data_IF_972348309305
#
_entry.id   IF_972348309305
#
_cell.length_a   1.000
_cell.length_b   1.000
_cell.length_c   1.000
_cell.angle_alpha   90.00
_cell.angle_beta   90.00
_cell.angle_gamma   90.00
#
_symmetry.space_group_name_H-M   'P 1'
#
loop_
_entity.id
_entity.type
_entity.pdbx_description
1 polymer ?
#
# COMPACT_ATOMS: atom_id res chain seq x y z
N UNK A 1 -17.36 8.14 -10.81
CA UNK A 1 -18.49 7.46 -11.41
C UNK A 1 -19.41 7.97 -12.36
N UNK A 2 -19.85 9.40 -12.34
CA UNK A 2 -20.79 9.97 -13.10
C UNK A 2 -19.76 10.98 -14.35
N UNK A 3 -18.34 10.91 -14.29
CA UNK A 3 -17.82 11.75 -15.06
C UNK A 3 -17.23 10.90 -16.37
N UNK A 4 -16.77 11.58 -17.55
CA UNK A 4 -16.31 10.96 -18.45
C UNK A 4 -15.42 9.80 -18.23
N UNK A 5 -15.44 8.68 -18.70
CA UNK A 5 -14.10 7.60 -18.38
C UNK A 5 -12.95 8.31 -18.87
N UNK A 6 -12.37 8.80 -19.66
CA UNK A 6 -11.02 9.41 -20.57
C UNK A 6 -11.13 11.03 -19.29
N UNK A 7 -11.90 10.98 -18.54
CA UNK A 7 -11.25 12.12 -17.45
C UNK A 7 -10.64 11.54 -16.51
N UNK A 8 -10.84 9.97 -16.25
CA UNK A 8 -10.44 9.82 -15.19
C UNK A 8 -9.01 9.18 -15.20
N UNK A 9 -8.17 8.72 -16.91
CA UNK A 9 -7.14 8.99 -17.21
C UNK A 9 -6.24 10.72 -17.02
N UNK A 10 -6.97 11.23 -17.61
CA UNK A 10 -6.54 12.56 -17.47
C UNK A 10 -6.21 13.28 -16.32
N UNK A 11 -7.23 12.89 -15.10
CA UNK A 11 -6.87 12.87 -14.10
C UNK A 11 -5.83 12.74 -13.40
N UNK A 12 -5.60 11.88 -13.21
CA UNK A 12 -4.10 10.86 -13.11
C UNK A 12 -2.82 11.82 -13.35
N UNK A 13 -2.45 11.75 -14.59
CA UNK A 13 -1.67 12.24 -15.12
C UNK A 13 -1.88 13.47 -15.03
N UNK A 14 -2.73 14.28 -15.08
CA UNK A 14 -2.66 15.84 -14.51
C UNK A 14 -2.27 15.92 -13.33
N UNK A 15 -2.62 15.07 -12.17
CA UNK A 15 -2.26 15.20 -10.53
C UNK A 15 -0.60 14.97 -10.36
N UNK A 16 -0.27 14.06 -11.14
CA UNK A 16 0.95 13.48 -10.93
C UNK A 16 2.17 14.75 -11.70
N UNK A 17 1.33 15.36 -13.09
CA UNK A 17 2.10 16.02 -13.54
C UNK A 17 2.35 17.78 -12.95
N UNK A 18 1.40 17.92 -11.55
CA UNK A 18 1.58 18.76 -11.07
C UNK A 18 2.51 18.99 -9.41
N UNK A 19 2.09 17.34 -9.46
CA UNK A 19 2.65 17.16 -8.08
C UNK A 19 4.84 17.61 -8.41
N UNK A 20 4.85 16.94 -9.79
CA UNK A 20 5.90 17.24 -10.17
C UNK A 20 6.65 18.43 -10.28
N UNK A 21 5.73 19.38 -11.07
CA UNK A 21 5.92 20.77 -10.84
C UNK A 21 6.71 21.32 -9.52
N UNK A 22 6.06 20.70 -8.87
CA UNK A 22 6.17 21.43 -7.44
C UNK A 22 7.64 20.94 -6.81
N UNK A 23 7.74 19.57 -6.99
CA UNK A 23 9.30 18.90 -6.29
C UNK A 23 10.16 19.51 -7.48
N UNK A 24 9.98 20.12 -8.75
CA UNK A 24 10.86 20.82 -9.61
C UNK A 24 11.34 21.73 -8.70
N UNK A 25 10.70 22.89 -7.93
CA UNK A 25 10.72 23.95 -7.24
C UNK A 25 11.62 23.37 -5.80
N UNK A 26 11.86 22.08 -6.04
CA UNK A 26 12.69 21.60 -4.10
C UNK A 26 12.20 21.60 -3.36
N UNK A 27 10.25 21.14 -3.47
CA UNK A 27 9.51 20.36 -2.48
C UNK A 27 9.01 18.83 -2.55
N UNK A 28 8.71 18.75 -1.24
CA UNK A 28 8.37 17.55 -0.92
C UNK A 28 6.93 17.16 -1.21
N UNK A 29 6.24 16.52 -1.77
CA UNK A 29 4.69 16.52 -2.38
C UNK A 29 4.11 15.44 -1.81
N UNK A 30 3.05 14.73 -1.81
CA UNK A 30 2.08 13.83 -1.53
C UNK A 30 1.17 13.76 -2.43
N UNK A 31 1.24 12.89 -3.31
CA UNK A 31 -0.01 12.76 -4.29
C UNK A 31 -1.09 11.14 -3.92
N UNK A 32 -2.48 11.64 -3.34
CA UNK A 32 -3.09 10.63 -2.98
C UNK A 32 -3.99 10.12 -4.48
N UNK A 33 -3.85 8.69 -4.82
CA UNK A 33 -4.79 8.85 -6.31
C UNK A 33 -5.81 7.51 -5.75
N UNK A 34 -7.29 8.39 -5.41
CA UNK A 34 -8.26 7.40 -5.27
C UNK A 34 -9.04 7.23 -5.87
N UNK A 35 -9.69 6.02 -6.86
CA UNK A 35 -8.68 4.75 -6.83
C UNK A 35 -8.18 4.93 -8.30
N UNK A 36 -7.26 3.49 -8.21
CA UNK A 36 -6.20 3.78 -9.37
C UNK A 36 -6.85 2.27 -10.17
N UNK A 37 -8.24 1.58 -9.40
CA UNK A 37 -8.53 0.92 -10.03
C UNK A 37 -10.03 1.48 -11.13
N UNK A 38 -10.52 2.24 -10.27
CA UNK A 38 -11.42 3.48 -11.81
C UNK A 38 -11.10 3.74 -12.56
N UNK A 39 -9.17 3.96 -12.51
CA UNK A 39 -8.53 4.40 -13.52
C UNK A 39 -8.51 3.11 -14.37
N UNK A 40 -7.98 2.00 -14.20
CA UNK A 40 -7.72 0.64 -14.72
C UNK A 40 -9.31 0.22 -15.64
N UNK A 41 -10.31 0.36 -15.06
CA UNK A 41 -11.47 0.26 -15.51
C UNK A 41 -11.64 1.03 -16.68
N UNK A 42 -11.03 2.09 -16.63
CA UNK A 42 -11.54 3.20 -17.91
C UNK A 42 -11.06 2.52 -18.86
N UNK A 43 -9.16 2.42 -18.83
CA UNK A 43 -8.58 1.75 -19.75
C UNK A 43 -9.07 0.98 -20.59
N UNK A 44 -9.74 -0.49 -19.40
CA UNK A 44 -10.80 -1.32 -19.91
C UNK A 44 -11.34 -0.71 -21.11
N UNK A 45 -12.61 0.07 -20.97
CA UNK A 45 -13.73 0.31 -21.18
C UNK A 45 -12.83 0.97 -22.59
N UNK A 46 -12.08 1.78 -22.87
CA UNK A 46 -11.18 2.40 -24.10
C UNK A 46 -11.15 1.52 -24.61
N UNK A 47 -10.04 0.65 -24.19
CA UNK A 47 -9.72 -0.52 -24.74
C UNK A 47 -10.59 -1.71 -26.00
N UNK A 48 -11.84 -1.70 -24.87
CA UNK A 48 -12.71 -2.67 -25.72
C UNK A 48 -13.67 -1.79 -26.44
N UNK A 49 -14.09 -0.37 -26.52
CA UNK A 49 -14.15 0.40 -27.93
C UNK A 49 -12.98 0.39 -29.00
N UNK A 50 -11.94 0.10 -28.45
CA UNK A 50 -10.98 0.13 -29.98
C UNK A 50 -10.76 -1.20 -30.29
N UNK A 51 -11.61 -2.19 -29.75
CA UNK A 51 -11.24 -3.79 -30.03
C UNK A 51 -10.13 -4.37 -30.39
N UNK A 52 -9.58 -3.68 -28.81
CA UNK A 52 -7.95 -4.04 -28.64
C UNK A 52 -8.45 -5.78 -27.82
N UNK A 53 -7.59 -6.00 -28.77
CA UNK A 53 -7.23 -7.59 -27.86
C UNK A 53 -7.28 -7.73 -26.28
N UNK A 54 -8.12 -7.72 -25.31
CA UNK A 54 -8.28 -8.26 -24.01
C UNK A 54 -6.85 -9.07 -23.59
N UNK A 55 -6.08 -8.38 -22.13
CA UNK A 55 -5.44 -9.49 -21.68
C UNK A 55 -6.63 -10.15 -20.43
N UNK A 56 -5.95 -10.05 -19.31
CA UNK A 56 -6.48 -10.34 -17.89
C UNK A 56 -7.70 -10.02 -17.76
N UNK A 57 -8.53 -10.37 -17.28
CA UNK A 57 -9.82 -9.97 -16.64
C UNK A 57 -11.14 -8.82 -17.81
N UNK A 58 -10.27 -8.86 -18.73
CA UNK A 58 -10.55 -7.93 -19.65
C UNK A 58 -9.73 -6.65 -19.70
N UNK A 59 -8.58 -6.26 -18.85
CA UNK A 59 -7.87 -5.53 -18.78
C UNK A 59 -6.98 -5.31 -20.54
N UNK A 60 -6.65 -4.04 -20.75
CA UNK A 60 -5.92 -4.12 -22.16
C UNK A 60 -4.13 -4.40 -21.70
N UNK A 61 -3.62 -4.99 -22.56
CA UNK A 61 -2.23 -5.83 -22.36
C UNK A 61 -1.33 -4.83 -21.45
N UNK A 62 -1.51 -3.58 -22.04
CA UNK A 62 -0.35 -2.45 -21.40
C UNK A 62 -1.05 -1.92 -20.13
N UNK A 63 -1.71 -2.36 -19.35
CA UNK A 63 -2.44 -2.26 -18.03
C UNK A 63 -0.98 -1.80 -16.85
N UNK A 64 -0.14 -3.31 -17.01
CA UNK A 64 0.98 -3.25 -16.38
C UNK A 64 2.34 -2.29 -16.18
N UNK A 65 2.36 -1.49 -17.50
CA UNK A 65 3.44 -0.61 -18.35
C UNK A 65 2.77 0.80 -17.74
N UNK A 66 1.42 1.15 -18.08
CA UNK A 66 0.87 2.21 -17.59
C UNK A 66 1.04 2.56 -16.15
N UNK A 67 0.75 1.27 -14.97
CA UNK A 67 1.12 1.40 -13.83
C UNK A 67 2.57 1.96 -13.39
N UNK A 68 3.30 1.08 -14.40
CA UNK A 68 4.75 1.23 -13.85
C UNK A 68 5.17 2.56 -14.51
N UNK A 69 4.87 2.80 -15.12
CA UNK A 69 5.23 4.48 -15.90
C UNK A 69 4.78 5.93 -15.00
N UNK A 70 3.26 5.50 -14.42
CA UNK A 70 2.71 6.39 -13.60
C UNK A 70 3.55 6.34 -11.92
N UNK A 71 3.65 4.90 -11.46
CA UNK A 71 4.83 5.34 -9.91
C UNK A 71 6.09 5.16 -10.19
N UNK A 72 6.87 4.91 -11.04
CA UNK A 72 8.23 5.64 -11.56
C UNK A 72 8.46 6.85 -11.45
N UNK A 73 7.49 7.82 -11.86
CA UNK A 73 7.41 8.93 -11.80
C UNK A 73 7.48 9.56 -10.29
N UNK A 74 7.14 8.42 -9.62
CA UNK A 74 7.80 8.92 -7.87
C UNK A 74 8.75 8.87 -7.61
N UNK A 75 9.43 9.48 -6.62
CA UNK A 75 11.07 9.40 -5.99
C UNK A 75 11.16 10.61 -5.44
N UNK A 76 12.37 10.73 -4.93
CA UNK A 76 13.69 11.39 -4.56
C UNK A 76 14.44 11.77 -5.40
N UNK A 77 14.59 13.26 -5.64
CA UNK A 77 15.69 13.70 -7.30
C UNK A 77 16.30 14.67 -6.77
N UNK A 78 17.23 14.86 -7.27
CA UNK A 78 18.08 16.07 -7.50
C UNK A 78 17.21 17.00 -8.97
N UNK A 79 16.69 18.10 -8.43
CA UNK A 79 16.33 18.87 -9.62
C UNK A 79 16.75 19.38 -10.27
N UNK A 80 16.47 19.60 -11.72
CA UNK A 80 17.28 20.32 -12.32
C UNK A 80 17.63 22.54 -12.52
N UNK A 81 18.31 22.83 -12.43
CA UNK A 81 19.04 23.83 -12.35
C UNK A 81 20.40 24.22 -11.91
N UNK A 82 20.45 25.79 -11.87
CA UNK A 82 21.87 26.29 -11.67
C UNK A 82 22.50 25.80 -10.04
N UNK A 83 21.23 26.08 -8.96
CA UNK A 83 21.44 25.48 -7.68
C UNK A 83 21.01 23.82 -7.39
N UNK A 84 21.94 23.43 -6.92
CA UNK A 84 21.31 22.01 -6.28
C UNK A 84 20.41 21.73 -5.25
N UNK A 85 19.42 21.45 -5.64
CA UNK A 85 18.00 21.75 -5.03
C UNK A 85 17.65 20.49 -5.00
N UNK A 86 17.16 19.61 -4.23
CA UNK A 86 16.54 18.43 -4.08
C UNK A 86 14.75 18.27 -3.74
N UNK A 87 14.35 17.17 -4.15
CA UNK A 87 12.77 17.45 -4.05
C UNK A 87 12.14 16.00 -4.15
N UNK A 88 10.90 15.76 -3.32
CA UNK A 88 10.30 14.55 -4.01
C UNK A 88 9.01 14.41 -4.12
N UNK A 89 8.06 13.63 -4.77
CA UNK A 89 7.28 13.13 -4.90
C UNK A 89 6.80 11.39 -4.52
N UNK A 90 6.10 11.80 -3.15
CA UNK A 90 5.37 10.29 -2.57
C UNK A 90 3.90 9.92 -3.24
N UNK A 91 4.12 8.82 -3.57
CA UNK A 91 2.40 8.35 -4.35
C UNK A 91 2.17 7.42 -3.26
N UNK A 92 0.51 7.52 -3.11
CA UNK A 92 -0.21 6.67 -2.40
C UNK A 92 -1.49 6.29 -3.10
N UNK A 93 -1.59 5.10 -3.58
CA UNK A 93 -2.46 4.65 -4.45
C UNK A 93 -2.84 3.66 -3.95
N UNK A 94 -4.81 4.24 -3.80
CA UNK A 94 -5.57 3.16 -3.34
C UNK A 94 -6.41 2.01 -4.39
N UNK A 95 -6.72 0.94 -4.19
CA UNK A 95 -6.42 -0.49 -4.99
C UNK A 95 -8.22 -0.93 -4.22
N UNK A 96 -8.66 -0.79 -5.37
CA UNK A 96 -10.50 -1.08 -4.98
C UNK A 96 -10.57 -2.87 -5.60
N UNK A 97 -9.83 -3.72 -5.25
CA UNK A 97 -10.22 -4.76 -6.14
C UNK A 97 -12.26 -5.77 -5.66
N UNK A 98 -12.53 -6.39 -6.92
CA UNK A 98 -13.66 -6.57 -6.49
C UNK A 98 -13.39 -8.02 -5.50
N UNK A 99 -14.37 -7.36 -4.98
CA UNK A 99 -14.36 -8.43 -3.16
C UNK A 99 -13.25 -8.55 -2.04
N UNK A 100 -12.60 -7.79 -2.49
CA UNK A 100 -11.21 -7.88 -1.59
C UNK A 100 -10.54 -8.83 -1.97
N UNK A 101 -10.52 -9.11 -3.47
CA UNK A 101 -9.78 -10.31 -4.10
C UNK A 101 -8.05 -9.56 -4.45
N UNK A 102 -7.08 -9.99 -3.47
CA UNK A 102 -5.44 -9.42 -4.00
C UNK A 102 -5.20 -10.10 -5.43
N UNK A 103 -5.85 -11.06 -5.72
CA UNK A 103 -5.12 -11.71 -6.97
C UNK A 103 -5.22 -10.99 -8.46
N UNK A 104 -6.45 -10.08 -8.67
CA UNK A 104 -6.76 -9.71 -9.55
C UNK A 104 -5.51 -8.48 -9.85
N UNK A 105 -5.82 -8.14 -11.49
CA UNK A 105 -4.43 -7.19 -12.31
C UNK A 105 -4.19 -6.12 -11.63
N UNK A 106 -4.93 -5.38 -11.03
CA UNK A 106 -4.81 -3.99 -11.13
C UNK A 106 -3.69 -4.11 -9.69
N UNK A 107 -4.28 -5.08 -8.89
CA UNK A 107 -3.62 -5.09 -7.18
C UNK A 107 -2.11 -5.98 -8.07
N UNK A 108 -1.93 -6.87 -8.30
CA UNK A 108 -1.09 -7.84 -9.11
C UNK A 108 0.18 -6.98 -9.48
N UNK A 109 -0.19 -5.88 -10.48
CA UNK A 109 0.69 -5.33 -11.24
C UNK A 109 1.22 -4.01 -9.91
N UNK A 110 0.14 -3.67 -9.46
CA UNK A 110 0.73 -2.60 -8.31
C UNK A 110 1.65 -2.90 -7.43
N UNK A 111 1.47 -4.09 -6.89
CA UNK A 111 2.31 -4.84 -5.93
C UNK A 111 3.73 -4.68 -6.67
N UNK A 112 3.89 -5.39 -7.53
CA UNK A 112 5.47 -5.34 -8.51
C UNK A 112 6.03 -4.48 -8.54
N UNK A 113 5.28 -3.44 -8.43
CA UNK A 113 5.94 -1.59 -9.06
C UNK A 113 6.06 -1.09 -7.45
N UNK A 114 5.53 -1.06 -6.22
CA UNK A 114 5.68 -0.38 -5.12
C UNK A 114 6.13 -1.01 -4.30
N UNK A 115 7.05 -0.42 -2.85
CA UNK A 115 8.14 -0.83 -2.40
C UNK A 115 6.98 -1.02 -1.12
N UNK A 116 5.86 -0.66 -0.62
CA UNK A 116 4.77 -0.28 0.33
C UNK A 116 3.44 -1.15 0.24
N UNK A 117 2.79 -1.93 1.02
CA UNK A 117 1.77 -2.25 0.74
C UNK A 117 0.73 -2.59 2.14
N UNK A 118 0.06 -1.65 2.31
CA UNK A 118 -1.28 -1.59 3.11
C UNK A 118 -2.42 -2.52 3.09
N UNK A 119 -2.47 -3.58 3.33
CA UNK A 119 -3.45 -4.56 3.26
C UNK A 119 -4.92 -4.23 3.70
N UNK A 120 -5.68 -3.78 3.75
CA UNK A 120 -7.02 -3.05 4.41
C UNK A 120 -8.08 -4.18 4.50
N UNK A 121 -8.44 -4.53 5.40
CA UNK A 121 -9.29 -5.95 6.13
C UNK A 121 -10.52 -5.47 6.36
N UNK A 122 -11.84 -6.05 5.86
CA UNK A 122 -13.22 -5.93 6.08
C UNK A 122 -13.85 -6.57 7.45
N UNK A 123 -12.65 -7.47 7.74
CA UNK A 123 -13.28 -7.54 9.54
C UNK A 123 -12.57 -7.24 10.69
N UNK A 124 -11.41 -6.38 10.34
CA UNK A 124 -10.70 -5.60 10.99
C UNK A 124 -11.46 -4.43 10.69
N UNK A 125 -12.28 -3.88 9.91
CA UNK A 125 -13.26 -2.85 9.90
C UNK A 125 -14.61 -3.31 10.67
N UNK A 126 -15.34 -4.65 10.38
CA UNK A 126 -16.47 -4.69 10.89
C UNK A 126 -16.76 -4.83 12.58
N UNK A 127 -15.14 -4.99 13.05
CA UNK A 127 -14.69 -5.02 14.39
C UNK A 127 -14.22 -3.57 15.22
N UNK A 128 -14.84 -2.49 14.14
CA UNK A 128 -14.35 -1.13 14.52
C UNK A 128 -12.81 -0.95 15.09
N UNK A 129 -11.70 -1.16 14.03
CA UNK A 129 -10.57 -1.47 14.85
C UNK A 129 -10.19 -0.37 13.30
N UNK A 130 -9.66 0.18 13.62
CA UNK A 130 -9.75 1.91 12.76
C UNK A 130 -7.68 2.43 12.79
N UNK A 131 -6.60 2.70 11.83
CA UNK A 131 -6.92 2.12 10.65
C UNK A 131 -7.12 0.47 10.32
N UNK A 132 -8.06 -0.12 9.46
CA UNK A 132 -7.89 -1.47 9.42
C UNK A 132 -7.35 -1.99 8.78
N UNK A 133 -5.99 -1.71 8.90
CA UNK A 133 -4.20 -2.50 8.32
C UNK A 133 -4.44 -3.85 8.76
N UNK A 134 -4.44 -4.55 7.94
CA UNK A 134 -3.68 -6.01 8.39
C UNK A 134 -2.36 -5.91 8.81
N UNK A 135 -1.88 -6.12 9.78
CA UNK A 135 -0.46 -6.33 10.33
C UNK A 135 0.50 -7.15 9.85
N UNK A 136 -0.49 -8.62 9.48
CA UNK A 136 0.57 -9.90 9.45
C UNK A 136 0.67 -10.03 7.92
N UNK A 137 -0.48 -9.26 7.10
CA UNK A 137 -0.54 -9.27 5.50
C UNK A 137 0.17 -8.03 5.19
N UNK A 138 0.13 -6.65 5.56
CA UNK A 138 0.94 -5.69 5.33
C UNK A 138 2.50 -5.42 5.41
N UNK A 139 3.30 -4.58 4.48
CA UNK A 139 4.66 -4.73 4.71
C UNK A 139 5.28 -3.80 3.90
N UNK A 140 6.21 -2.99 4.33
CA UNK A 140 7.09 -2.47 3.83
C UNK A 140 8.90 -2.53 3.49
N UNK A 141 9.16 -2.34 2.24
CA UNK A 141 10.56 -2.87 1.68
C UNK A 141 11.49 -1.37 2.49
N UNK A 142 11.18 -0.57 2.95
CA UNK A 142 11.81 0.94 3.32
C UNK A 142 12.15 0.63 5.05
N UNK A 143 11.80 -0.68 5.47
CA UNK A 143 12.46 -0.87 7.04
C UNK A 143 13.78 -0.46 7.17
N UNK A 144 14.82 -1.34 6.60
CA UNK A 144 15.91 -1.56 6.18
C UNK A 144 16.75 0.19 6.21
N UNK A 145 16.08 1.29 4.79
CA UNK A 145 16.19 1.91 4.51
C UNK A 145 15.91 3.25 5.78
N UNK A 146 14.99 2.95 6.24
CA UNK A 146 14.78 4.77 7.40
C UNK A 146 15.53 3.80 9.26
N UNK A 147 16.04 2.49 9.18
CA UNK A 147 16.35 2.11 10.33
C UNK A 147 17.03 3.35 11.13
N UNK A 148 18.43 3.98 10.30
CA UNK A 148 19.20 4.49 10.57
C UNK A 148 18.54 5.87 10.91
N UNK A 149 18.25 6.73 10.73
CA UNK A 149 17.48 7.66 10.96
C UNK A 149 16.32 7.68 12.20
N UNK A 150 15.40 6.37 12.43
CA UNK A 150 14.99 6.28 13.83
C UNK A 150 15.56 5.95 15.07
N UNK A 151 16.78 5.18 14.31
CA UNK A 151 17.72 4.86 15.55
C UNK A 151 18.32 5.96 16.44
N UNK A 152 18.64 6.70 15.58
CA UNK A 152 19.62 8.11 15.88
C UNK A 152 18.68 8.94 16.02
N UNK A 153 17.20 9.56 15.81
CA UNK A 153 16.19 10.52 16.11
C UNK A 153 15.26 9.95 17.19
N UNK A 154 15.00 8.67 17.28
CA UNK A 154 13.96 8.53 17.75
C UNK A 154 14.68 7.31 19.00
N UNK A 155 14.91 6.32 18.33
CA UNK A 155 15.21 5.63 20.21
C UNK A 155 16.22 4.20 19.02
N UNK A 156 16.99 4.42 20.04
CA UNK A 156 18.00 3.07 19.47
C UNK A 156 17.79 1.67 19.47
N UNK A 157 16.52 1.26 19.93
CA UNK A 157 15.75 -0.17 20.16
C UNK A 157 14.60 -0.07 18.78
N UNK A 158 14.16 0.86 18.54
CA UNK A 158 13.44 1.26 17.57
C UNK A 158 12.84 -0.07 16.85
N UNK A 159 13.45 -0.58 15.89
CA UNK A 159 14.05 -1.90 15.32
C UNK A 159 13.80 -2.84 16.05
N UNK A 160 14.46 -3.50 16.94
CA UNK A 160 13.58 -4.60 17.80
C UNK A 160 12.84 -4.53 18.50
N UNK A 161 12.54 -3.56 18.92
CA UNK A 161 10.90 -3.59 19.51
C UNK A 161 9.42 -3.50 18.71
N UNK A 162 10.17 -3.03 17.49
CA UNK A 162 9.31 -2.94 16.44
C UNK A 162 8.90 -5.09 15.86
N UNK A 163 10.41 -5.35 15.90
CA UNK A 163 10.57 -7.09 15.45
C UNK A 163 9.66 -7.90 16.22
N UNK A 164 10.00 -7.49 18.23
CA UNK A 164 9.47 -8.06 18.82
C UNK A 164 7.75 -7.78 18.90
N UNK A 165 7.06 -6.35 18.57
CA UNK A 165 5.64 -6.68 18.86
C UNK A 165 5.20 -7.29 17.79
N UNK A 166 5.63 -7.33 16.77
CA UNK A 166 5.42 -8.22 15.27
C UNK A 166 5.38 -9.50 15.48
N UNK A 167 6.61 -10.05 16.23
CA UNK A 167 6.30 -11.50 16.83
C UNK A 167 5.75 -12.05 17.68
N UNK A 168 5.11 -11.08 18.56
CA UNK A 168 3.93 -11.40 19.50
C UNK A 168 2.97 -11.21 18.56
N UNK A 169 2.47 -10.55 18.02
CA UNK A 169 1.33 -10.54 16.88
C UNK A 169 1.09 -11.67 15.55
N UNK A 170 2.40 -12.77 15.51
CA UNK A 170 2.33 -13.27 14.49
C UNK A 170 1.94 -14.72 15.41
N UNK A 171 2.58 -14.80 16.48
CA UNK A 171 2.40 -15.61 17.93
C UNK A 171 0.95 -15.74 18.01
N UNK A 172 0.35 -14.77 18.10
CA UNK A 172 -1.09 -14.48 18.61
C UNK A 172 -1.72 -15.17 17.06
N UNK A 173 -1.95 -14.65 16.47
CA UNK A 173 -1.89 -15.47 14.86
C UNK A 173 -1.85 -17.01 15.02
N UNK A 174 -1.21 -17.46 15.30
CA UNK A 174 -0.72 -18.62 15.19
C UNK A 174 -1.62 -19.53 17.02
N UNK A 175 -1.54 -18.51 17.54
CA UNK A 175 -2.54 -19.21 19.23
C UNK A 175 -3.88 -19.20 18.80
N UNK A 176 -4.68 -18.06 17.74
CA UNK A 176 -6.07 -18.05 17.94
C UNK A 176 -6.75 -19.30 16.98
N UNK A 177 -6.00 -20.20 16.17
CA UNK A 177 -6.54 -21.68 15.41
C UNK A 177 -6.39 -22.47 17.06
N UNK A 178 -5.46 -22.41 17.57
CA UNK A 178 -5.85 -23.37 18.96
C UNK A 178 -6.59 -23.01 19.97
N UNK A 179 -6.47 -21.64 20.20
CA UNK A 179 -8.39 -21.07 21.01
C UNK A 179 -9.63 -21.68 20.35
N UNK A 180 -9.36 -21.07 19.26
CA UNK A 180 -11.16 -21.46 18.86
C UNK A 180 -11.51 -23.37 18.82
N UNK A 181 -10.08 -24.27 19.16
CA UNK A 181 -10.09 -25.90 19.35
C UNK A 181 -10.70 -26.30 20.11
N UNK A 182 -9.54 -25.31 21.07
CA UNK A 182 -9.86 -26.12 22.53
C UNK A 182 -10.14 -25.28 23.54
N UNK A 183 -10.45 -23.76 23.34
CA UNK A 183 -10.31 -22.81 24.14
C UNK A 183 -9.67 -21.72 24.86
N UNK A 184 -9.62 -20.76 25.35
CA UNK A 184 -7.91 -19.95 25.93
C UNK A 184 -7.51 -20.59 27.43
N UNK A 185 -8.57 -21.13 28.26
CA UNK A 185 -8.26 -21.53 29.62
C UNK A 185 -7.44 -22.72 29.31
N UNK A 186 -7.41 -23.45 27.82
CA UNK A 186 -6.36 -24.41 27.95
C UNK A 186 -4.82 -24.29 27.84
N UNK A 187 -4.75 -23.20 27.07
CA UNK A 187 -3.03 -22.99 27.03
C UNK A 187 -2.50 -22.40 28.48
N UNK A 188 -1.12 -22.74 28.28
CA UNK A 188 -0.40 -22.39 29.29
C UNK A 188 -0.43 -20.75 29.42
N UNK A 189 0.29 -20.61 30.90
CA UNK A 189 -0.15 -19.26 31.34
C UNK A 189 1.15 -18.48 30.57
N UNK A 190 2.18 -18.69 29.98
CA UNK A 190 2.99 -17.66 29.28
C UNK A 190 2.00 -17.67 27.70
N UNK A 191 1.34 -18.90 27.29
CA UNK A 191 0.80 -17.78 26.25
C UNK A 191 -0.01 -17.42 25.85
N UNK A 192 -1.02 -17.58 27.52
CA UNK A 192 -2.09 -16.68 27.77
C UNK A 192 -1.35 -15.18 28.38
N UNK A 193 -0.47 -15.00 28.64
CA UNK A 193 0.55 -13.67 29.04
C UNK A 193 0.63 -13.07 27.53
N UNK A 194 1.17 -13.53 26.43
CA UNK A 194 0.81 -13.29 25.24
C UNK A 194 -0.14 -13.14 24.38
N UNK A 195 -1.26 -13.39 24.80
CA UNK A 195 -2.52 -13.01 24.24
C UNK A 195 -2.65 -11.70 24.82
N UNK A 196 -2.96 -11.58 25.78
CA UNK A 196 -3.02 -10.21 26.54
C UNK A 196 -1.91 -9.00 26.40
N UNK A 197 -0.75 -9.67 26.15
CA UNK A 197 0.47 -8.76 25.22
C UNK A 197 -0.47 -8.08 24.18
N UNK A 198 -0.34 -9.06 22.99
CA UNK A 198 -0.71 -8.98 21.59
C UNK A 198 -2.04 -8.01 21.86
N UNK A 199 -3.31 -8.43 22.34
CA UNK A 199 -4.27 -7.42 22.65
C UNK A 199 -4.29 -5.85 22.87
N UNK A 200 -3.23 -5.61 24.14
CA UNK A 200 -2.64 -4.44 24.19
C UNK A 200 -2.18 -3.94 23.21
N UNK A 201 -0.98 -4.28 22.18
CA UNK A 201 -0.65 -4.23 21.28
C UNK A 201 -1.71 -3.52 20.08
N UNK A 202 -3.06 -3.81 20.18
CA UNK A 202 -4.06 -3.82 19.04
C UNK A 202 -5.22 -2.74 19.57
#
# INVERSE_FOLDING_TARGET
SNMPVAAREASIYTGITIAEYFRDMGYHVALMADSTSRWAEALREISGRLEEMPGEEGYPAYLASRLAEFYERAGYVEVLGSEKKYGSVTVVGAVSPPGGDFSEPVTQNTLRIVKVFWALDADLAHKRHFPSIHWLRSYSLYLNSVRHWWENNIAKDWYDLRREAMGILQREAELQEIVQLVGPDALPAKEQALLETARSIR
#
